data_IF_186814057442
#
_entry.id   IF_186814057442
#
_cell.length_a   1.000
_cell.length_b   1.000
_cell.length_c   1.000
_cell.angle_alpha   90.00
_cell.angle_beta   90.00
_cell.angle_gamma   90.00
#
_symmetry.space_group_name_H-M   'P 1'
#
loop_
_entity.id
_entity.type
_entity.pdbx_description
1 polymer ?
#
# COMPACT_ATOMS: atom_id res chain seq x y z
N UNK A 1 13.82 10.43 15.41
CA UNK A 1 12.65 9.42 14.25
C UNK A 1 13.39 7.68 14.25
N UNK A 2 12.40 7.28 14.40
CA UNK A 2 12.20 5.82 14.66
C UNK A 2 11.67 4.67 13.46
N UNK A 3 12.27 4.01 12.42
CA UNK A 3 11.05 3.43 11.78
C UNK A 3 10.79 2.35 12.66
N UNK A 4 9.13 1.59 12.15
CA UNK A 4 8.59 1.17 13.22
C UNK A 4 8.10 -0.33 12.55
N UNK A 5 7.69 0.15 11.15
CA UNK A 5 7.91 -1.01 10.16
C UNK A 5 7.71 -0.62 8.59
N UNK A 6 8.12 -1.10 7.67
CA UNK A 6 8.36 -1.29 6.33
C UNK A 6 7.14 -1.61 5.56
N UNK A 7 6.18 -0.78 4.93
CA UNK A 7 5.06 -1.13 4.32
C UNK A 7 5.04 -1.43 2.65
N UNK A 8 4.88 -2.45 2.18
CA UNK A 8 5.01 -2.89 0.92
C UNK A 8 3.61 -2.34 0.16
N UNK A 9 3.48 -2.12 -0.89
CA UNK A 9 2.46 -2.10 -2.01
C UNK A 9 1.78 -3.25 -2.83
N UNK A 10 0.80 -3.77 -2.67
CA UNK A 10 0.44 -5.14 -3.12
C UNK A 10 -0.62 -4.73 -4.13
N UNK A 11 -1.09 -5.32 -5.19
CA UNK A 11 -1.92 -5.52 -6.23
C UNK A 11 -3.41 -6.37 -5.92
N UNK A 12 -4.29 -5.71 -6.15
CA UNK A 12 -5.72 -5.92 -5.52
C UNK A 12 -6.34 -5.79 -6.54
N UNK A 13 -6.69 -7.61 -6.77
CA UNK A 13 -7.41 -7.80 -8.07
C UNK A 13 -8.73 -8.75 -7.46
N UNK A 14 -10.03 -8.77 -8.50
CA UNK A 14 -11.40 -9.39 -8.02
C UNK A 14 -10.84 -10.88 -8.39
N UNK A 15 -11.64 -11.95 -7.95
CA UNK A 15 -11.44 -13.32 -7.69
C UNK A 15 -11.05 -14.31 -9.04
N UNK A 16 -11.47 -14.42 -9.75
CA UNK A 16 -11.44 -14.88 -11.15
C UNK A 16 -10.89 -14.30 -11.95
N UNK A 17 -9.71 -12.99 -11.72
CA UNK A 17 -9.29 -12.46 -12.70
C UNK A 17 -7.63 -12.86 -13.14
N UNK A 18 -7.56 -12.61 -14.97
CA UNK A 18 -6.65 -13.95 -15.45
C UNK A 18 -5.27 -13.59 -14.60
N UNK A 19 -4.88 -12.19 -14.17
CA UNK A 19 -3.71 -12.33 -13.40
C UNK A 19 -3.50 -12.55 -11.84
N UNK A 20 -4.43 -13.08 -11.04
CA UNK A 20 -4.76 -13.90 -10.38
C UNK A 20 -4.05 -15.46 -10.59
N UNK A 21 -3.48 -15.78 -11.59
CA UNK A 21 -2.91 -17.14 -11.91
C UNK A 21 -1.32 -16.80 -11.29
N UNK A 22 -0.86 -15.60 -11.82
CA UNK A 22 0.43 -15.21 -10.90
C UNK A 22 0.63 -15.28 -9.19
N UNK A 23 2.00 -15.42 -9.35
CA UNK A 23 2.46 -15.34 -8.02
C UNK A 23 2.88 -13.82 -7.73
N UNK A 24 3.52 -13.14 -8.32
CA UNK A 24 3.66 -11.98 -8.34
C UNK A 24 3.11 -10.56 -9.91
N UNK A 25 3.17 -9.85 -9.93
CA UNK A 25 2.45 -8.90 -11.00
C UNK A 25 3.27 -8.12 -11.26
N UNK A 26 3.78 -7.86 -12.67
CA UNK A 26 4.92 -6.35 -12.88
C UNK A 26 3.80 -4.94 -12.98
N UNK A 27 4.60 -4.19 -12.74
CA UNK A 27 3.97 -2.66 -13.37
C UNK A 27 3.30 -3.08 -14.30
N UNK A 28 3.99 -3.64 -15.77
CA UNK A 28 3.94 -3.61 -16.89
C UNK A 28 2.06 -4.37 -17.00
N UNK A 29 2.33 -5.36 -16.58
CA UNK A 29 1.33 -5.95 -16.32
C UNK A 29 -0.05 -4.96 -15.57
N UNK A 30 -0.10 -4.49 -14.66
CA UNK A 30 -0.59 -3.40 -14.09
C UNK A 30 -1.34 -2.58 -14.80
N UNK A 31 -0.46 -1.98 -16.04
CA UNK A 31 -0.44 -0.68 -16.62
C UNK A 31 -1.55 -1.46 -17.52
N UNK A 32 -1.77 -2.56 -17.83
CA UNK A 32 -2.91 -3.05 -19.16
C UNK A 32 -3.75 -3.50 -18.83
N UNK A 33 -4.46 -3.06 -17.66
CA UNK A 33 -5.51 -3.18 -16.92
C UNK A 33 -6.23 -2.01 -16.56
N UNK A 34 -7.56 -2.10 -16.82
CA UNK A 34 -8.54 -1.22 -16.10
C UNK A 34 -7.92 -1.00 -14.41
N UNK A 35 -7.53 0.36 -14.55
CA UNK A 35 -7.07 0.34 -12.68
C UNK A 35 -7.88 1.71 -11.91
N UNK A 36 -8.15 1.38 -11.20
CA UNK A 36 -9.15 1.83 -9.98
C UNK A 36 -7.85 2.90 -9.24
N UNK A 37 -7.69 4.15 -9.42
CA UNK A 37 -6.59 4.89 -8.75
C UNK A 37 -7.23 5.44 -7.48
N UNK A 38 -6.52 5.55 -6.05
CA UNK A 38 -6.59 6.40 -4.95
C UNK A 38 -5.70 7.06 -5.24
N UNK A 39 -6.81 8.65 -5.13
CA UNK A 39 -6.35 9.93 -5.94
C UNK A 39 -6.00 10.10 -4.84
N UNK A 40 -4.41 10.31 -4.80
CA UNK A 40 -3.55 11.13 -3.45
C UNK A 40 -2.93 12.32 -4.26
N UNK A 41 -3.21 12.83 -5.43
CA UNK A 41 -2.53 13.97 -6.29
C UNK A 41 -1.73 13.35 -7.06
N UNK A 42 -0.21 14.69 -6.44
CA UNK A 42 1.04 14.65 -6.89
C UNK A 42 1.86 13.42 -5.84
N UNK A 43 1.20 13.09 -5.21
CA UNK A 43 2.06 11.74 -4.24
C UNK A 43 1.55 10.82 -4.35
N UNK A 44 1.02 10.52 -5.25
CA UNK A 44 0.84 8.79 -5.67
C UNK A 44 1.86 8.07 -6.15
N UNK A 45 2.59 7.27 -5.01
CA UNK A 45 3.97 5.98 -5.27
C UNK A 45 3.48 5.07 -6.62
N UNK A 46 1.86 5.13 -7.09
CA UNK A 46 1.90 4.21 -7.87
C UNK A 46 2.32 4.68 -9.31
N UNK A 47 2.00 5.90 -9.05
CA UNK A 47 1.88 6.76 -10.90
C UNK A 47 3.42 7.21 -11.04
N UNK A 48 3.75 7.18 -9.54
CA UNK A 48 5.48 7.59 -9.42
C UNK A 48 6.51 6.43 -10.31
N UNK A 49 5.77 5.44 -9.73
CA UNK A 49 6.31 4.05 -9.99
C UNK A 49 6.67 3.57 -11.61
N UNK A 50 5.38 3.81 -12.08
CA UNK A 50 4.63 3.49 -13.69
C UNK A 50 5.45 4.40 -14.36
N UNK A 51 6.01 5.57 -13.79
CA UNK A 51 6.00 6.31 -14.91
C UNK A 51 7.75 6.85 -14.80
N UNK A 52 8.48 6.18 -13.32
CA UNK A 52 9.60 5.81 -14.12
C UNK A 52 10.60 4.43 -15.00
N UNK A 53 8.84 3.76 -15.22
CA UNK A 53 9.06 2.14 -15.90
C UNK A 53 8.67 3.12 -17.68
N UNK A 54 8.08 4.12 -17.78
CA UNK A 54 7.63 5.23 -19.06
C UNK A 54 6.00 4.27 -19.16
N UNK A 55 5.52 3.43 -18.13
CA UNK A 55 4.31 3.15 -18.47
C UNK A 55 3.25 4.07 -18.05
N UNK A 56 2.34 3.92 -18.53
CA UNK A 56 0.60 4.29 -19.13
C UNK A 56 -0.45 3.59 -18.65
N UNK A 57 -0.74 4.00 -17.57
CA UNK A 57 -2.00 2.88 -16.64
C UNK A 57 -2.98 3.45 -17.02
N UNK A 58 -4.23 2.71 -17.61
CA UNK A 58 -5.87 2.54 -17.75
C UNK A 58 -6.53 3.11 -16.98
N UNK A 59 -6.73 4.45 -15.83
CA UNK A 59 -7.33 4.90 -15.07
C UNK A 59 -8.62 4.89 -15.58
N UNK A 60 -9.22 3.96 -15.51
CA UNK A 60 -11.30 3.80 -15.07
C UNK A 60 -11.77 4.93 -14.12
N UNK A 61 -11.56 4.65 -12.69
CA UNK A 61 -11.83 5.70 -11.91
C UNK A 61 -11.04 5.83 -11.28
N UNK A 62 -10.89 7.45 -10.51
CA UNK A 62 -10.47 7.91 -9.42
C UNK A 62 -10.89 8.12 -7.91
N UNK A 63 -10.58 7.50 -6.99
CA UNK A 63 -12.01 7.68 -6.00
C UNK A 63 -10.72 8.07 -4.66
N UNK A 64 -11.37 9.04 -4.09
CA UNK A 64 -10.42 9.70 -2.88
C UNK A 64 -10.43 7.95 -1.25
N UNK A 65 -11.15 7.25 -1.67
CA UNK A 65 -11.27 6.33 -0.35
C UNK A 65 -11.01 4.75 -0.83
N UNK A 66 -9.98 4.82 0.14
CA UNK A 66 -9.27 2.73 0.24
C UNK A 66 -10.61 2.20 0.10
N UNK A 67 -11.60 2.23 0.94
CA UNK A 67 -12.44 0.92 1.26
C UNK A 67 -13.33 0.93 0.03
N UNK A 68 -13.43 2.12 -0.25
CA UNK A 68 -14.68 2.27 -2.16
C UNK A 68 -13.94 1.39 -2.88
N UNK A 69 -12.58 1.79 -3.21
CA UNK A 69 -11.66 1.12 -3.86
C UNK A 69 -11.73 -0.73 -3.90
N UNK A 70 -11.57 -0.97 -2.62
CA UNK A 70 -11.56 -2.37 -2.52
C UNK A 70 -13.07 -3.08 -2.84
N UNK A 71 -14.25 -2.11 -2.27
CA UNK A 71 -15.58 -2.70 -2.76
C UNK A 71 -15.78 -2.71 -4.02
N UNK A 72 -14.90 -1.84 -5.07
CA UNK A 72 -15.30 -1.82 -6.75
C UNK A 72 -14.47 -2.80 -7.08
N UNK A 73 -13.03 -3.38 -6.59
CA UNK A 73 -12.37 -4.26 -7.13
C UNK A 73 -13.01 -5.51 -6.94
N UNK A 74 -13.87 -6.09 -5.70
CA UNK A 74 -14.78 -7.06 -5.65
C UNK A 74 -16.15 -7.09 -6.70
N UNK A 75 -16.65 -6.11 -7.01
CA UNK A 75 -17.56 -5.84 -8.14
C UNK A 75 -17.12 -6.46 -9.70
N UNK A 76 -15.60 -6.50 -9.92
CA UNK A 76 -15.14 -6.38 -10.77
C UNK A 76 -14.99 -5.09 -11.81
N UNK A 77 -14.99 -3.70 -11.22
CA UNK A 77 -14.62 -2.89 -11.87
C UNK A 77 -13.53 -2.21 -12.53
N UNK A 78 -12.45 -3.12 -12.05
CA UNK A 78 -10.88 -2.80 -12.36
C UNK A 78 -10.17 -3.54 -11.61
N UNK A 79 -8.56 -2.96 -11.05
CA UNK A 79 -8.04 -3.70 -10.56
C UNK A 79 -7.44 -2.64 -9.49
N UNK A 80 -6.52 -2.75 -8.33
CA UNK A 80 -5.92 -1.11 -7.35
C UNK A 80 -4.41 -1.56 -7.40
N UNK A 81 -3.81 -1.17 -6.33
CA UNK A 81 -2.72 -1.31 -5.76
C UNK A 81 -2.78 -0.49 -4.44
N UNK A 82 -2.43 -1.11 -2.89
CA UNK A 82 -2.71 -0.55 -2.02
C UNK A 82 -1.34 -1.30 -1.10
N UNK A 83 -1.28 -0.46 0.23
CA UNK A 83 -0.31 -0.57 0.74
C UNK A 83 -0.69 -2.09 1.95
N UNK A 84 -0.32 -3.02 2.13
CA UNK A 84 -0.28 -4.17 2.91
C UNK A 84 -0.82 -3.85 4.21
N UNK A 85 -1.23 -2.54 5.06
CA UNK A 85 -1.18 -1.92 6.27
C UNK A 85 -3.07 -1.78 6.16
N UNK A 86 -3.19 -0.64 4.98
CA UNK A 86 -4.26 -0.78 4.50
C UNK A 86 -5.20 -2.01 4.24
N UNK A 87 -5.18 -3.54 3.82
CA UNK A 87 -5.40 -4.12 3.32
C UNK A 87 -5.81 -4.85 4.65
N UNK A 88 -5.35 -5.10 5.53
CA UNK A 88 -5.35 -6.17 6.60
C UNK A 88 -6.59 -6.24 7.28
N UNK A 89 -7.27 -6.99 7.27
CA UNK A 89 -8.29 -7.80 7.70
C UNK A 89 -9.66 -7.24 6.84
N UNK A 90 -9.17 -7.24 5.26
CA UNK A 90 -10.32 -7.00 4.17
C UNK A 90 -9.50 -7.36 2.86
N UNK A 91 -9.07 -8.35 3.27
CA UNK A 91 -8.94 -9.25 1.91
C UNK A 91 -10.06 -9.65 1.55
N UNK A 92 -10.82 -10.60 1.99
CA UNK A 92 -12.23 -11.25 1.78
C UNK A 92 -12.64 -10.63 0.51
N UNK A 93 -12.88 -11.65 -0.28
CA UNK A 93 -13.61 -11.64 -1.82
C UNK A 93 -12.57 -10.81 -2.88
N UNK A 94 -10.77 -10.82 -2.60
CA UNK A 94 -10.44 -10.36 -3.19
C UNK A 94 -8.97 -11.35 -3.35
N UNK A 95 -8.31 -11.08 -4.29
CA UNK A 95 -6.95 -11.51 -4.40
C UNK A 95 -6.02 -10.66 -4.79
N UNK A 96 -4.84 -10.84 -3.35
CA UNK A 96 -3.81 -9.88 -3.21
C UNK A 96 -2.78 -10.94 -3.42
N UNK A 97 -1.94 -9.44 -4.77
CA UNK A 97 -0.52 -10.34 -4.86
C UNK A 97 0.55 -9.45 -4.73
N UNK A 98 1.82 -9.48 -4.37
CA UNK A 98 3.27 -8.74 -4.74
C UNK A 98 3.25 -8.17 -5.79
N UNK A 99 3.66 -6.85 -5.64
CA UNK A 99 4.08 -5.85 -7.09
C UNK A 99 5.60 -6.49 -7.22
N UNK A 100 6.12 -6.58 -8.52
CA UNK A 100 7.41 -6.47 -8.97
C UNK A 100 7.95 -5.44 -8.94
N UNK A 101 9.24 -4.59 -8.34
CA UNK A 101 9.95 -3.65 -8.17
C UNK A 101 9.19 -2.24 -7.80
N UNK A 102 7.81 -2.34 -6.69
CA UNK A 102 7.08 -1.51 -6.06
C UNK A 102 7.79 -0.94 -5.12
N UNK A 103 8.15 0.04 -4.67
CA UNK A 103 8.96 0.70 -3.75
C UNK A 103 7.93 0.67 -2.33
N UNK A 104 8.64 0.76 -1.44
CA UNK A 104 8.06 0.01 -0.11
C UNK A 104 8.01 1.75 0.94
N UNK A 105 7.16 2.00 1.83
CA UNK A 105 7.33 3.04 2.52
C UNK A 105 7.65 2.47 4.00
N UNK A 106 8.35 3.31 4.48
CA UNK A 106 8.79 3.55 6.13
C UNK A 106 7.59 3.78 6.63
N UNK A 107 7.16 3.43 7.95
CA UNK A 107 6.25 4.06 8.41
C UNK A 107 6.81 4.47 10.09
N UNK A 108 7.01 5.03 10.48
CA UNK A 108 8.00 5.92 11.21
C UNK A 108 7.49 6.60 12.46
N UNK A 109 8.02 6.66 13.91
CA UNK A 109 7.41 7.86 14.73
C UNK A 109 9.19 8.77 14.72
N UNK A 110 7.97 9.79 14.79
CA UNK A 110 9.11 11.00 14.65
C UNK A 110 8.83 11.65 15.85
N UNK A 111 9.80 12.80 16.82
CA UNK A 111 9.54 13.62 18.15
C UNK A 111 10.79 14.32 17.68
N UNK A 112 10.73 15.95 17.90
CA UNK A 112 11.34 17.20 17.78
C UNK A 112 12.46 16.73 18.62
N UNK A 113 12.45 16.59 20.13
CA UNK A 113 13.57 16.61 21.16
C UNK A 113 13.15 15.72 22.29
N UNK A 114 13.86 14.66 22.44
CA UNK A 114 13.64 13.49 23.63
C UNK A 114 13.78 14.41 24.63
N UNK A 115 14.62 15.09 25.11
CA UNK A 115 14.73 15.64 26.34
C UNK A 115 13.89 16.56 26.95
N UNK A 116 12.76 17.55 26.20
CA UNK A 116 11.49 18.57 26.43
C UNK A 116 10.35 17.55 26.20
N UNK A 117 10.34 16.28 25.96
CA UNK A 117 8.95 15.52 25.76
C UNK A 117 8.51 15.26 27.15
N UNK A 118 7.53 15.54 27.07
CA UNK A 118 6.62 14.62 28.67
C UNK A 118 6.83 13.70 29.06
N UNK A 119 6.64 13.19 30.50
CA UNK A 119 6.89 11.64 30.63
C UNK A 119 5.52 10.66 29.68
N UNK A 120 4.64 11.27 29.80
CA UNK A 120 3.32 10.34 28.80
C UNK A 120 3.83 9.69 27.50
N UNK A 121 4.45 11.09 26.79
CA UNK A 121 5.07 10.87 25.52
C UNK A 121 6.28 9.73 25.24
N UNK A 122 7.30 9.77 26.10
CA UNK A 122 8.09 9.19 26.80
C UNK A 122 7.58 7.76 26.49
N UNK A 123 7.05 7.71 27.50
CA UNK A 123 6.32 6.04 28.00
C UNK A 123 5.47 5.90 26.99
N UNK A 124 4.56 5.99 26.22
CA UNK A 124 4.32 6.02 24.68
C UNK A 124 4.97 5.15 23.63
N UNK A 125 5.92 6.06 23.78
CA UNK A 125 7.59 5.19 22.66
C UNK A 125 8.11 4.26 23.24
N UNK A 126 8.55 4.09 24.47
CA UNK A 126 8.48 3.14 24.90
C UNK A 126 7.99 1.84 24.92
N UNK A 127 6.48 1.94 25.02
CA UNK A 127 5.25 0.81 25.02
C UNK A 127 5.49 0.94 23.58
N UNK A 128 5.33 1.07 22.61
CA UNK A 128 5.45 1.03 21.09
C UNK A 128 6.66 -0.24 20.53
N UNK A 129 7.95 0.80 21.34
CA UNK A 129 8.93 -0.19 20.86
C UNK A 129 9.06 -1.48 21.53
N UNK A 130 8.28 -2.11 22.82
CA UNK A 130 8.20 -3.28 23.66
C UNK A 130 6.86 -4.38 22.69
N UNK A 131 5.85 -3.71 22.33
CA UNK A 131 4.74 -4.19 22.02
C UNK A 131 4.86 -4.26 20.64
N UNK A 132 5.19 -3.61 19.70
CA UNK A 132 4.87 -3.43 18.26
C UNK A 132 6.30 -4.84 17.81
N UNK A 133 5.70 -5.68 17.10
CA UNK A 133 6.33 -6.91 16.68
C UNK A 133 7.53 -5.99 15.60
N UNK A 134 8.59 -5.65 15.76
CA UNK A 134 9.07 -5.24 14.24
C UNK A 134 9.79 -6.07 13.96
N UNK A 135 9.02 -6.73 13.16
CA UNK A 135 9.75 -7.52 12.06
C UNK A 135 10.04 -6.29 10.88
N UNK A 136 11.40 -5.73 11.30
CA UNK A 136 12.36 -4.78 10.15
C UNK A 136 12.78 -6.54 10.04
N UNK A 137 12.74 -7.19 9.26
CA UNK A 137 13.60 -8.22 7.97
C UNK A 137 14.44 -6.87 7.32
N UNK A 138 15.69 -6.77 7.97
CA UNK A 138 16.67 -6.25 6.95
C UNK A 138 16.96 -7.14 5.88
#
# INVERSE_FOLDING_TARGET
>A
MEILYQDEMLAVLPPNHDLAKYKTISLEQLAKEPFILLDEGQHSVIMHALAKQQLEPQIEYKVYDDYSILAMVQQGLGISAMYSLVLNGFEEGLVIRPITECPKRNVAIAWQNWETMTLASRNFIKFIRENLPLEIKN
#
